data_IF_826621585906
#
_entry.id   IF_826621585906
#
_cell.length_a   1.000
_cell.length_b   1.000
_cell.length_c   1.000
_cell.angle_alpha   90.00
_cell.angle_beta   90.00
_cell.angle_gamma   90.00
#
_symmetry.space_group_name_H-M   'P 1'
#
loop_
_entity.id
_entity.type
_entity.pdbx_description
1 polymer ?
#
# COMPACT_ATOMS: atom_id res chain seq x y z
N UNK A 1 8.67 1.44 -3.10
CA UNK A 1 8.15 2.53 -4.06
C UNK A 1 7.04 3.16 -3.85
N UNK A 2 7.12 4.40 -3.33
CA UNK A 2 5.74 5.02 -3.63
C UNK A 2 5.43 5.97 -4.75
N UNK A 3 3.98 5.67 -4.98
CA UNK A 3 3.60 6.33 -6.12
C UNK A 3 2.21 6.62 -5.68
N UNK A 4 2.44 8.68 -5.83
CA UNK A 4 1.46 9.62 -5.32
C UNK A 4 0.69 10.37 -6.92
N UNK A 5 -0.17 10.75 -6.28
CA UNK A 5 -1.47 11.82 -7.03
C UNK A 5 -3.06 11.81 -6.95
N UNK A 6 -3.38 12.73 -7.51
CA UNK A 6 -4.60 12.79 -7.36
C UNK A 6 -5.49 11.55 -7.91
N UNK A 7 -6.92 11.33 -7.71
CA UNK A 7 -7.59 10.70 -7.88
C UNK A 7 -7.50 10.62 -9.87
N UNK A 8 -7.30 8.90 -10.21
CA UNK A 8 -7.48 9.81 -12.01
C UNK A 8 -6.23 9.80 -12.73
N UNK A 9 -4.89 9.92 -11.96
CA UNK A 9 -3.87 10.36 -12.63
C UNK A 9 -3.08 9.06 -12.97
N UNK A 10 -3.18 7.74 -13.12
CA UNK A 10 -3.27 6.64 -13.68
C UNK A 10 -2.23 5.97 -12.45
N UNK A 11 -2.37 6.37 -11.15
CA UNK A 11 -1.25 5.13 -10.52
C UNK A 11 -1.65 4.28 -10.04
N UNK A 12 -2.91 3.26 -10.39
CA UNK A 12 -3.28 1.86 -10.62
C UNK A 12 -3.14 0.92 -11.90
N UNK A 13 -3.16 2.11 -12.83
CA UNK A 13 -2.42 1.48 -14.00
C UNK A 13 -0.80 1.20 -14.48
N UNK A 14 0.17 2.18 -13.75
CA UNK A 14 1.66 1.94 -13.45
C UNK A 14 1.75 1.12 -12.78
N UNK A 15 0.79 0.81 -11.27
CA UNK A 15 1.08 -0.44 -10.82
C UNK A 15 0.71 -1.71 -11.38
N UNK A 16 -0.22 -1.57 -12.20
CA UNK A 16 -0.69 -3.03 -12.73
C UNK A 16 0.53 -3.26 -13.67
N UNK A 17 1.06 -2.24 -14.73
CA UNK A 17 2.43 -2.19 -15.31
C UNK A 17 3.64 -3.30 -14.30
N UNK A 18 3.57 -2.71 -13.54
CA UNK A 18 4.90 -3.32 -12.14
C UNK A 18 4.95 -4.57 -11.72
N UNK A 19 3.58 -4.88 -11.49
CA UNK A 19 3.04 -6.27 -10.74
C UNK A 19 3.04 -7.46 -12.25
N UNK A 20 2.66 -7.08 -13.51
CA UNK A 20 2.32 -7.75 -14.86
C UNK A 20 4.14 -7.99 -14.88
N UNK A 21 4.63 -6.62 -14.96
CA UNK A 21 6.46 -7.29 -15.26
C UNK A 21 6.89 -8.07 -14.52
N UNK A 22 6.92 -7.89 -13.04
CA UNK A 22 7.58 -8.97 -11.89
C UNK A 22 6.47 -10.62 -12.15
N UNK A 23 5.25 -10.34 -12.68
CA UNK A 23 4.99 -11.95 -12.98
C UNK A 23 5.71 -12.45 -14.27
N UNK A 24 6.01 -11.53 -15.51
CA UNK A 24 7.17 -11.78 -16.52
C UNK A 24 8.14 -12.20 -15.86
N UNK A 25 9.30 -11.71 -14.75
CA UNK A 25 10.21 -12.39 -13.88
C UNK A 25 9.56 -13.42 -13.48
N UNK A 26 8.60 -14.05 -13.06
CA UNK A 26 8.68 -14.86 -12.60
C UNK A 26 8.46 -15.09 -10.79
N UNK A 27 8.11 -13.37 -10.49
CA UNK A 27 8.23 -13.15 -9.04
C UNK A 27 6.93 -13.15 -8.44
N UNK A 28 6.63 -13.22 -7.73
CA UNK A 28 4.81 -13.96 -7.28
C UNK A 28 4.48 -12.23 -6.89
N UNK A 29 3.34 -11.92 -7.48
CA UNK A 29 2.65 -10.37 -7.01
C UNK A 29 1.67 -10.28 -6.45
N UNK A 30 1.28 -9.44 -5.49
CA UNK A 30 -0.31 -9.18 -4.95
C UNK A 30 -0.68 -8.10 -5.32
N UNK A 31 -1.89 -8.14 -5.43
CA UNK A 31 -2.31 -6.30 -5.46
C UNK A 31 -3.84 -6.51 -4.54
N UNK A 32 -3.48 -5.63 -4.08
CA UNK A 32 -5.11 -5.07 -2.49
C UNK A 32 -5.11 -3.72 -1.92
N UNK A 33 -5.86 -3.24 -2.13
CA UNK A 33 -6.49 -2.29 -1.79
C UNK A 33 -6.30 -2.51 0.01
N UNK A 34 -5.91 -1.18 0.62
CA UNK A 34 -5.83 -1.36 2.18
C UNK A 34 -7.33 -1.56 2.92
N UNK A 35 -8.35 -0.89 2.83
CA UNK A 35 -9.74 -1.21 3.28
C UNK A 35 -9.58 -2.85 3.24
N UNK A 36 -9.79 -3.67 2.14
CA UNK A 36 -10.24 -4.85 1.50
C UNK A 36 -8.73 -5.63 2.50
N UNK A 37 -7.99 -5.62 2.11
CA UNK A 37 -6.96 -5.99 3.58
C UNK A 37 -6.92 -6.23 5.39
N UNK A 38 -7.41 -5.03 5.58
CA UNK A 38 -8.16 -4.87 6.68
C UNK A 38 -9.62 -5.42 7.29
N UNK A 39 -10.45 -5.17 5.95
CA UNK A 39 -11.52 -6.03 5.94
C UNK A 39 -11.16 -7.76 6.41
N UNK A 40 -10.40 -8.59 5.60
CA UNK A 40 -9.97 -9.56 5.28
C UNK A 40 -9.44 -10.10 7.14
N UNK A 41 -8.80 -9.21 7.11
CA UNK A 41 -7.77 -9.60 8.72
C UNK A 41 -8.63 -9.35 9.48
N UNK A 42 -10.02 -8.40 9.76
CA UNK A 42 -11.11 -8.20 10.49
C UNK A 42 -11.92 -9.56 10.37
N UNK A 43 -12.49 -10.32 9.22
CA UNK A 43 -13.47 -11.57 8.83
C UNK A 43 -12.36 -12.66 9.79
N UNK A 44 -10.94 -12.94 9.37
CA UNK A 44 -10.11 -14.08 9.65
C UNK A 44 -10.32 -13.82 11.44
N UNK A 45 -9.83 -12.34 11.90
CA UNK A 45 -9.49 -12.54 13.57
C UNK A 45 -10.77 -12.92 14.04
N UNK A 46 -12.08 -12.38 13.75
CA UNK A 46 -13.00 -13.26 14.31
C UNK A 46 -13.48 -14.32 14.62
N UNK A 47 -12.59 -15.22 13.72
CA UNK A 47 -12.73 -16.97 13.55
C UNK A 47 -11.05 -17.53 14.04
N UNK A 48 -10.59 -17.05 14.03
CA UNK A 48 -9.30 -17.66 14.73
C UNK A 48 -8.28 -16.65 15.14
N UNK A 49 -8.87 -15.56 16.02
CA UNK A 49 -8.68 -14.79 16.95
C UNK A 49 -6.69 -14.10 16.57
N UNK A 50 -6.54 -14.03 15.12
CA UNK A 50 -5.10 -14.06 14.94
C UNK A 50 -4.94 -13.22 14.10
N UNK A 51 -4.10 -12.30 13.58
CA UNK A 51 -3.65 -11.43 12.72
C UNK A 51 -2.30 -12.77 11.74
N UNK A 52 -1.85 -13.52 12.40
CA UNK A 52 -0.60 -14.27 12.11
C UNK A 52 -0.55 -14.90 10.32
N UNK A 53 -2.06 -15.16 10.35
CA UNK A 53 -2.47 -16.29 9.03
C UNK A 53 -2.28 -14.72 7.93
N UNK A 54 -2.90 -13.71 8.03
CA UNK A 54 -3.20 -12.95 7.07
C UNK A 54 -1.60 -12.17 6.65
N UNK A 55 -0.66 -11.98 8.18
CA UNK A 55 0.39 -11.48 7.86
C UNK A 55 1.67 -12.57 7.55
N UNK A 56 1.61 -14.04 7.58
CA UNK A 56 1.87 -14.84 7.11
C UNK A 56 1.39 -14.62 5.36
N UNK A 57 0.11 -14.57 5.31
CA UNK A 57 0.03 -14.57 3.51
C UNK A 57 0.18 -13.31 3.01
N UNK A 58 0.20 -12.15 3.25
CA UNK A 58 1.11 -10.70 2.53
C UNK A 58 2.41 -10.64 2.73
N UNK A 59 3.42 -11.32 3.72
CA UNK A 59 4.42 -10.78 3.68
C UNK A 59 5.45 -11.81 2.82
N UNK A 60 4.41 -13.25 2.25
CA UNK A 60 5.35 -13.67 1.45
C UNK A 60 5.61 -13.44 -0.09
N UNK A 61 4.91 -12.76 -0.74
CA UNK A 61 4.64 -12.10 -1.84
C UNK A 61 6.26 -11.23 -2.08
N UNK A 62 6.89 -11.44 -3.56
CA UNK A 62 7.87 -10.94 -4.11
C UNK A 62 7.60 -9.26 -4.04
N UNK A 63 6.25 -9.37 -4.60
CA UNK A 63 6.12 -7.87 -4.92
C UNK A 63 4.41 -8.08 -4.34
N UNK A 64 4.42 -6.65 -3.19
CA UNK A 64 2.84 -6.33 -2.89
C UNK A 64 2.67 -4.97 -3.27
N UNK A 65 1.46 -4.56 -3.90
CA UNK A 65 0.67 -3.76 -3.75
C UNK A 65 -0.34 -3.29 -3.31
N UNK A 66 0.21 -2.53 -2.18
CA UNK A 66 -0.99 -1.92 -1.64
C UNK A 66 -1.66 -0.67 -2.23
N UNK A 67 -3.05 -0.78 -2.44
CA UNK A 67 -3.58 0.79 -2.92
C UNK A 67 -4.51 1.57 -1.83
N UNK A 68 -4.99 2.17 -2.26
CA UNK A 68 -5.83 3.01 -1.18
C UNK A 68 -5.20 3.30 -0.24
N UNK A 69 -3.53 3.45 0.02
CA UNK A 69 -3.67 3.84 0.94
C UNK A 69 -3.38 4.81 1.99
N UNK A 70 -4.13 4.76 3.12
CA UNK A 70 -4.69 5.64 4.31
C UNK A 70 -5.59 6.53 3.37
N UNK A 71 -6.54 6.06 2.60
CA UNK A 71 -7.88 6.68 2.03
C UNK A 71 -8.77 6.96 3.25
N UNK A 72 -8.75 5.88 4.19
CA UNK A 72 -9.65 5.83 4.86
C UNK A 72 -9.07 5.83 6.43
N UNK A 73 -9.64 6.20 7.23
CA UNK A 73 -9.47 6.13 9.05
C UNK A 73 -8.54 4.83 9.25
N UNK A 74 -7.71 4.51 10.16
CA UNK A 74 -7.59 3.58 10.36
C UNK A 74 -6.96 3.47 12.50
N UNK A 75 -7.52 2.11 12.98
CA UNK A 75 -7.67 2.71 14.16
C UNK A 75 -5.89 1.75 15.19
N UNK A 76 -5.60 1.69 16.02
CA UNK A 76 -4.39 1.43 16.23
C UNK A 76 -3.98 -0.41 16.32
N UNK A 77 -5.41 -0.91 15.87
CA UNK A 77 -4.81 -2.60 15.71
C UNK A 77 -5.13 -2.38 14.18
N UNK A 78 -5.58 -1.39 13.58
CA UNK A 78 -4.92 -1.26 12.21
C UNK A 78 -3.47 -1.28 12.02
N UNK A 79 -2.79 -0.18 12.72
CA UNK A 79 -1.82 0.47 12.82
C UNK A 79 -0.52 -0.42 13.26
N UNK A 80 -1.61 -1.54 14.34
CA UNK A 80 -0.17 -2.04 14.46
C UNK A 80 0.09 -3.87 13.62
N UNK A 81 -1.41 -3.95 12.60
CA UNK A 81 -1.01 -4.70 11.71
C UNK A 81 -0.20 -4.63 10.72
N UNK A 82 -0.70 -3.01 10.36
CA UNK A 82 0.25 -2.40 9.24
C UNK A 82 1.82 -2.47 9.52
N UNK A 83 1.97 -1.97 11.16
CA UNK A 83 3.52 -1.59 11.23
C UNK A 83 4.28 -3.53 11.25
N UNK A 84 3.66 -4.90 11.87
CA UNK A 84 3.76 -5.72 11.64
C UNK A 84 4.63 -6.24 10.64
N UNK A 85 3.47 -6.20 9.58
CA UNK A 85 3.63 -6.04 8.19
C UNK A 85 4.20 -5.61 7.30
N UNK A 86 4.67 -4.13 7.72
CA UNK A 86 5.92 -3.66 6.91
C UNK A 86 6.94 -4.06 7.19
N UNK A 87 7.29 -4.62 8.97
CA UNK A 87 8.46 -4.79 9.46
C UNK A 87 8.78 -6.19 8.50
N UNK A 88 7.48 -7.06 8.45
CA UNK A 88 8.14 -8.26 7.64
C UNK A 88 8.70 -7.57 6.31
N UNK A 89 8.47 -7.43 5.90
CA UNK A 89 8.72 -6.88 4.48
C UNK A 89 9.91 -5.78 3.85
N UNK A 90 10.15 -5.38 5.50
CA UNK A 90 11.18 -4.22 4.93
C UNK A 90 12.53 -4.86 4.51
N UNK A 91 13.34 -4.18 4.00
CA UNK A 91 14.35 -5.00 3.20
C UNK A 91 14.57 -6.31 2.64
N UNK A 92 13.49 -7.16 2.54
CA UNK A 92 13.30 -8.36 2.39
C UNK A 92 12.12 -8.48 0.91
N UNK A 93 11.42 -7.79 0.75
CA UNK A 93 10.59 -7.93 -0.18
C UNK A 93 10.11 -6.69 -0.33
N UNK A 94 9.44 -6.07 -1.83
CA UNK A 94 9.24 -5.16 -2.85
C UNK A 94 8.05 -4.83 -2.23
N UNK A 95 7.22 -3.31 -1.52
CA UNK A 95 6.41 -2.98 -1.60
C UNK A 95 5.95 -1.34 -2.38
N UNK A 96 4.96 -1.68 -2.90
CA UNK A 96 4.59 -0.60 -4.00
C UNK A 96 3.23 0.33 -3.29
N UNK A 97 3.18 1.55 -2.79
CA UNK A 97 2.35 2.14 -1.76
C UNK A 97 1.39 2.78 -3.20
N UNK A 98 0.19 3.12 -3.29
CA UNK A 98 -0.29 3.78 -4.02
C UNK A 98 -1.36 4.73 -3.44
N UNK A 99 -0.99 6.34 -3.51
CA UNK A 99 -1.80 6.93 -2.01
C UNK A 99 -1.98 8.47 -2.78
N UNK A 100 -3.14 9.07 -2.38
CA UNK A 100 -3.51 10.84 -2.73
C UNK A 100 -2.61 11.08 -1.66
N UNK A 101 -2.24 11.27 -1.12
CA UNK A 101 -1.26 11.77 0.21
C UNK A 101 0.11 11.77 0.49
N UNK A 102 0.55 12.62 0.67
CA UNK A 102 2.52 12.65 0.44
C UNK A 102 2.65 12.18 2.18
N UNK A 103 3.56 11.61 1.71
CA UNK A 103 4.52 10.86 3.08
C UNK A 103 4.39 11.98 4.63
N UNK A 104 4.20 12.91 4.09
CA UNK A 104 4.16 14.06 5.47
C UNK A 104 3.00 13.89 6.20
N UNK A 105 1.53 13.24 5.22
CA UNK A 105 0.41 13.52 5.83
C UNK A 105 0.17 12.22 6.82
N UNK A 106 0.96 11.43 6.12
CA UNK A 106 0.82 9.88 6.51
C UNK A 106 1.13 9.89 8.09
N UNK A 107 2.01 10.07 8.79
CA UNK A 107 2.15 10.04 10.09
C UNK A 107 0.83 10.71 11.16
N UNK A 108 0.24 11.39 10.24
CA UNK A 108 -1.24 12.23 11.25
C UNK A 108 -1.85 11.13 10.97
N UNK A 109 -2.08 10.63 9.66
CA UNK A 109 -3.20 9.40 9.43
C UNK A 109 -2.62 8.06 9.87
N UNK A 110 -1.69 8.21 10.34
CA UNK A 110 -0.99 6.42 11.21
C UNK A 110 -1.08 6.95 13.44
N UNK A 111 -1.92 8.06 13.35
CA UNK A 111 -1.97 8.42 14.40
C UNK A 111 -1.01 8.78 15.58
N UNK A 112 0.40 8.97 14.72
CA UNK A 112 1.70 9.90 15.08
C UNK A 112 2.40 8.87 16.15
N UNK A 113 3.14 9.53 16.72
CA UNK A 113 4.08 8.35 17.15
C UNK A 113 5.45 7.79 17.00
N UNK A 114 6.03 7.33 17.58
CA UNK A 114 7.34 5.96 17.61
C UNK A 114 6.78 5.47 16.41
N UNK A 115 5.80 4.74 16.31
CA UNK A 115 5.31 3.54 15.10
C UNK A 115 4.91 4.18 14.05
N UNK A 116 4.32 5.56 14.21
CA UNK A 116 3.75 6.13 12.33
C UNK A 116 5.47 6.34 12.37
N UNK A 117 6.46 7.08 13.28
CA UNK A 117 7.70 7.56 12.60
C UNK A 117 8.44 6.26 11.93
N UNK A 118 8.60 5.24 12.59
CA UNK A 118 8.96 3.76 11.88
C UNK A 118 8.80 3.43 10.69
N UNK A 119 7.11 3.37 10.45
CA UNK A 119 6.55 3.37 9.26
C UNK A 119 6.64 4.25 8.19
N UNK A 120 6.91 5.37 8.20
CA UNK A 120 6.80 6.28 7.20
C UNK A 120 8.39 6.39 6.72
N UNK A 121 9.30 5.91 7.77
CA UNK A 121 10.57 5.91 7.92
C UNK A 121 11.37 5.02 6.49
N UNK A 122 10.39 3.31 6.95
CA UNK A 122 10.67 2.63 6.27
C UNK A 122 9.87 2.22 4.44
N UNK A 123 8.73 2.97 4.70
CA UNK A 123 8.34 3.05 3.42
C UNK A 123 8.99 4.07 2.54
N UNK A 124 9.36 4.95 2.68
CA UNK A 124 9.52 6.59 2.32
C UNK A 124 10.94 6.21 2.51
N UNK A 125 12.15 5.78 3.05
CA UNK A 125 13.71 6.09 2.81
C UNK A 125 14.09 5.04 2.06
N UNK A 126 14.87 5.79 1.04
CA UNK A 126 15.36 4.81 -0.24
C UNK A 126 14.07 4.41 -0.94
N UNK A 127 13.10 4.95 -1.03
CA UNK A 127 12.00 4.17 -1.73
C UNK A 127 12.28 5.23 -2.99
N UNK A 128 11.94 4.86 -4.35
CA UNK A 128 11.39 5.27 -5.62
C UNK A 128 10.27 5.73 -5.21
N UNK A 129 10.23 7.29 -5.32
CA UNK A 129 8.86 8.20 -5.35
C UNK A 129 8.49 8.59 -6.88
N UNK A 130 7.57 8.23 -7.27
CA UNK A 130 6.79 9.09 -8.37
C UNK A 130 5.17 9.30 -7.88
N UNK A 131 5.61 10.83 -8.36
CA UNK A 131 5.00 11.68 -8.16
C UNK A 131 3.82 11.48 -9.80
N UNK A 132 2.29 11.40 -10.09
CA UNK A 132 1.82 11.82 -11.04
C UNK A 132 1.32 13.13 -11.18
N UNK A 133 1.17 13.75 -10.08
CA UNK A 133 0.98 15.11 -10.11
C UNK A 133 -0.63 14.79 -10.09
N UNK A 134 -1.68 15.86 -10.39
CA UNK A 134 -2.97 16.07 -10.41
C UNK A 134 -3.87 16.17 -11.43
N UNK A 135 -3.12 15.80 -13.43
CA UNK A 135 -3.85 15.64 -14.57
C UNK A 135 -4.78 14.30 -14.22
N UNK A 136 -6.18 14.62 -14.04
CA UNK A 136 -7.01 13.80 -14.21
C UNK A 136 -7.20 12.74 -15.51
N UNK A 137 -6.15 11.63 -15.95
CA UNK A 137 -6.11 10.96 -17.25
C UNK A 137 -7.49 10.43 -17.43
N UNK A 138 -7.80 10.03 -16.21
CA UNK A 138 -9.48 9.35 -17.09
C UNK A 138 -10.22 10.09 -17.03
N UNK A 139 -10.44 11.37 -16.80
CA UNK A 139 -11.25 12.56 -17.27
C UNK A 139 -10.99 13.04 -19.03
N UNK A 140 -10.10 13.11 -19.06
CA UNK A 140 -9.09 13.40 -20.49
C UNK A 140 -9.61 12.47 -21.41
N UNK A 141 -9.32 11.16 -21.17
CA UNK A 141 -9.47 10.20 -21.93
C UNK A 141 -11.30 9.48 -22.54
N UNK A 142 -12.17 9.96 -21.31
CA UNK A 142 -13.51 10.40 -21.53
C UNK A 142 -14.10 11.27 -22.26
N UNK A 143 -13.24 12.68 -22.33
CA UNK A 143 -13.43 13.99 -23.01
C UNK A 143 -13.38 13.55 -24.92
N UNK A 144 -12.42 12.67 -24.60
CA UNK A 144 -11.74 12.43 -26.56
C UNK A 144 -12.53 11.15 -27.14
N UNK A 145 -13.74 10.77 -26.56
CA UNK A 145 -14.74 9.99 -26.90
C UNK A 145 -15.97 11.06 -27.23
#
# INVERSE_FOLDING_TARGET
>A
MVVEGCAGTGKSFLACCLAKQACRMRRSARYVRLPDLLMERDELAATERSDAKILKKYARYELLRLDEWLTEDVDDTDINFLFELIERRYAAKSTVICTQYTPAEWHGRLGGGVQADAMVDRLVHGAIRIDLGDVNVRKLLAERK
#
